data_IF_018833554668
#
_entry.id   IF_018833554668
#
_cell.length_a   1.000
_cell.length_b   1.000
_cell.length_c   1.000
_cell.angle_alpha   90.00
_cell.angle_beta   90.00
_cell.angle_gamma   90.00
#
_symmetry.space_group_name_H-M   'P 1'
#
loop_
_entity.id
_entity.type
_entity.pdbx_description
1 polymer ?
#
# COMPACT_ATOMS: atom_id res chain seq x y z
N UNK A 1 11.86 14.15 25.66
CA UNK A 1 11.07 13.15 24.75
C UNK A 1 11.55 12.73 23.72
N UNK A 2 11.31 11.59 22.87
CA UNK A 2 12.65 11.23 22.18
C UNK A 2 11.02 11.42 20.54
N UNK A 3 11.99 11.87 19.38
CA UNK A 3 11.67 11.86 18.65
C UNK A 3 12.40 11.09 17.81
N UNK A 4 11.21 10.16 16.29
CA UNK A 4 12.44 9.48 15.73
C UNK A 4 11.98 9.38 14.45
N UNK A 5 12.43 9.33 13.49
CA UNK A 5 11.60 8.78 12.23
C UNK A 5 11.07 7.46 11.80
N UNK A 6 11.76 6.50 12.93
CA UNK A 6 11.60 4.94 12.81
C UNK A 6 10.01 4.51 13.82
N UNK A 7 9.30 3.90 13.35
CA UNK A 7 7.98 3.29 13.28
C UNK A 7 8.32 3.01 14.64
N UNK A 8 9.05 2.45 15.04
CA UNK A 8 9.46 1.59 16.57
C UNK A 8 10.77 2.28 17.04
N UNK A 9 10.65 2.38 18.68
CA UNK A 9 11.94 2.34 19.91
C UNK A 9 12.12 1.24 20.28
N UNK A 10 13.14 0.61 20.21
CA UNK A 10 13.58 -0.83 20.90
C UNK A 10 13.41 -0.62 22.05
N UNK A 11 13.19 -1.86 22.24
CA UNK A 11 12.37 -2.05 23.98
C UNK A 11 11.26 -1.44 24.94
N UNK A 12 10.74 -0.63 23.56
CA UNK A 12 9.57 0.24 24.28
C UNK A 12 7.93 -0.22 23.31
N UNK A 13 6.80 -0.59 24.38
CA UNK A 13 5.45 -0.61 23.80
C UNK A 13 5.31 1.16 22.68
N UNK A 14 4.76 1.14 21.69
CA UNK A 14 4.06 2.11 20.62
C UNK A 14 2.97 1.82 21.51
N UNK A 15 2.15 3.36 22.33
CA UNK A 15 1.00 3.43 23.01
C UNK A 15 -0.32 3.49 21.46
N UNK A 16 0.24 4.78 21.17
CA UNK A 16 -0.60 5.61 19.69
C UNK A 16 -0.19 6.17 18.92
N UNK A 17 -0.24 6.25 17.94
CA UNK A 17 0.81 6.99 16.76
C UNK A 17 -0.22 8.89 16.76
N UNK A 18 0.39 9.51 17.03
CA UNK A 18 -0.50 10.76 16.89
C UNK A 18 0.12 11.81 15.56
N UNK A 19 -0.96 12.73 15.01
CA UNK A 19 -0.31 13.97 13.92
C UNK A 19 -0.82 12.78 12.48
N UNK A 20 -1.48 11.88 12.86
CA UNK A 20 -2.39 10.99 11.43
C UNK A 20 -3.49 12.05 10.95
N UNK A 21 -3.17 12.45 9.64
CA UNK A 21 -5.09 12.64 9.39
C UNK A 21 -5.46 10.89 8.78
N UNK A 22 -6.30 10.70 10.29
CA UNK A 22 -7.10 9.35 10.24
C UNK A 22 -7.84 9.03 8.72
N UNK A 23 -8.94 9.92 7.83
CA UNK A 23 -9.83 9.69 7.34
C UNK A 23 -8.70 9.50 5.78
N UNK A 24 -7.78 10.26 5.97
CA UNK A 24 -6.85 10.23 4.60
C UNK A 24 -5.72 8.98 4.96
N UNK A 25 -5.54 8.95 5.84
CA UNK A 25 -4.61 7.41 6.19
C UNK A 25 -5.48 6.10 6.05
N UNK A 26 -6.54 6.24 6.46
CA UNK A 26 -7.37 4.78 6.34
C UNK A 26 -7.88 5.04 4.94
N UNK A 27 -8.29 5.25 4.22
CA UNK A 27 -8.77 5.68 2.94
C UNK A 27 -7.61 5.44 1.84
N UNK A 28 -5.92 5.98 2.17
CA UNK A 28 -5.15 5.15 1.55
C UNK A 28 -4.77 4.08 1.57
N UNK A 29 -5.47 3.44 2.78
CA UNK A 29 -4.60 1.95 3.24
C UNK A 29 -5.64 1.58 2.49
N UNK A 30 -7.23 1.04 2.05
CA UNK A 30 -7.70 0.52 1.89
C UNK A 30 -7.84 0.79 0.19
N UNK A 31 -7.38 2.05 -0.50
CA UNK A 31 -7.02 2.34 -1.85
C UNK A 31 -6.30 1.35 -2.60
N UNK A 32 -4.80 1.29 -1.45
CA UNK A 32 -3.31 0.63 -1.72
C UNK A 32 -4.07 -0.80 -1.90
N UNK A 33 -4.79 -1.61 -0.39
CA UNK A 33 -5.45 -2.82 -0.75
C UNK A 33 -6.52 -3.36 -1.79
N UNK A 34 -7.20 -2.23 -2.23
CA UNK A 34 -8.19 -2.64 -3.29
C UNK A 34 -7.37 -2.27 -4.82
N UNK A 35 -6.11 -1.75 -4.71
CA UNK A 35 -5.35 -1.70 -6.06
C UNK A 35 -4.38 -3.30 -5.82
N UNK A 36 -3.90 -3.55 -4.84
CA UNK A 36 -3.42 -4.79 -5.03
C UNK A 36 -3.83 -6.03 -5.12
N UNK A 37 -5.13 -5.97 -4.45
CA UNK A 37 -6.31 -7.09 -4.77
C UNK A 37 -6.60 -6.87 -6.61
N UNK A 38 -6.82 -6.06 -6.84
CA UNK A 38 -7.20 -6.10 -8.11
C UNK A 38 -6.29 -6.62 -9.48
N UNK A 39 -5.26 -6.57 -9.13
CA UNK A 39 -3.73 -6.42 -9.68
C UNK A 39 -3.35 -8.28 -9.66
N UNK A 40 -3.94 -8.54 -8.37
CA UNK A 40 -3.88 -10.04 -7.95
C UNK A 40 -4.87 -11.11 -8.69
N UNK A 41 -6.08 -10.42 -8.75
CA UNK A 41 -6.91 -10.93 -9.45
C UNK A 41 -6.82 -10.75 -11.00
N UNK A 42 -6.26 -9.98 -11.50
CA UNK A 42 -5.89 -10.20 -13.02
C UNK A 42 -4.79 -11.10 -13.02
N UNK A 43 -3.36 -11.00 -12.58
CA UNK A 43 -2.75 -11.98 -13.00
C UNK A 43 -2.82 -13.49 -12.91
N UNK A 44 -4.29 -13.85 -11.30
CA UNK A 44 -4.66 -14.81 -11.54
C UNK A 44 -5.36 -15.23 -12.49
N UNK A 45 -6.06 -14.18 -13.04
CA UNK A 45 -6.94 -15.12 -14.19
C UNK A 45 -6.61 -15.58 -15.48
N UNK A 46 -4.92 -14.86 -15.25
CA UNK A 46 -4.05 -14.67 -16.56
C UNK A 46 -3.37 -16.66 -16.36
N UNK A 47 -3.23 -17.43 -14.89
CA UNK A 47 -2.73 -18.61 -14.75
C UNK A 47 -1.16 -17.99 -14.46
N UNK A 48 -1.10 -17.00 -13.75
CA UNK A 48 0.21 -16.46 -13.43
C UNK A 48 0.48 -17.23 -12.27
N UNK A 49 1.75 -17.38 -11.49
CA UNK A 49 2.51 -18.00 -10.72
C UNK A 49 3.01 -16.93 -9.64
N UNK A 50 3.63 -16.06 -10.09
CA UNK A 50 3.87 -14.43 -9.06
C UNK A 50 3.71 -13.45 -10.19
N UNK A 51 3.38 -12.23 -9.77
CA UNK A 51 4.07 -11.13 -9.89
C UNK A 51 5.37 -10.39 -9.27
N UNK A 52 6.13 -9.99 -10.30
CA UNK A 52 7.41 -9.55 -9.99
C UNK A 52 7.12 -7.86 -10.42
N UNK A 53 8.41 -7.09 -9.67
CA UNK A 53 8.39 -5.75 -10.36
C UNK A 53 7.40 -4.91 -9.60
N UNK A 54 6.81 -5.34 -8.46
CA UNK A 54 5.34 -4.88 -7.91
C UNK A 54 5.98 -3.43 -8.15
N UNK A 55 4.91 -2.42 -8.07
CA UNK A 55 4.94 -0.87 -7.42
C UNK A 55 3.94 -0.20 -7.25
N UNK A 56 3.44 1.12 -6.34
CA UNK A 56 2.36 1.54 -5.67
C UNK A 56 3.23 2.61 -6.30
N UNK A 57 2.20 3.60 -6.71
CA UNK A 57 2.08 4.96 -7.22
C UNK A 57 0.45 6.20 -6.63
N UNK A 58 1.02 7.01 -5.77
CA UNK A 58 -0.46 7.74 -5.21
C UNK A 58 0.02 8.87 -6.68
N UNK A 59 -0.96 9.26 -6.61
CA UNK A 59 -1.46 10.22 -7.87
C UNK A 59 -2.81 11.16 -7.07
N UNK A 60 -2.66 11.99 -7.22
CA UNK A 60 -3.80 13.36 -6.79
C UNK A 60 -4.15 14.30 -7.94
N UNK A 61 -4.03 14.14 -9.13
CA UNK A 61 -4.89 14.53 -10.30
C UNK A 61 -6.86 15.38 -9.61
N UNK A 62 -7.02 14.78 -9.26
CA UNK A 62 -8.55 15.34 -8.51
C UNK A 62 -8.38 15.86 -7.58
N UNK A 63 -9.15 17.26 -6.63
CA UNK A 63 -9.02 17.55 -5.23
C UNK A 63 -9.86 16.77 -4.41
N UNK A 64 -8.98 16.17 -3.79
CA UNK A 64 -9.84 14.95 -2.52
C UNK A 64 -9.74 13.56 -2.71
N UNK A 65 -9.63 12.81 -3.77
CA UNK A 65 -9.02 11.82 -4.32
C UNK A 65 -7.58 11.29 -4.02
N UNK A 66 -8.04 10.39 -3.05
CA UNK A 66 -6.12 9.54 -3.23
C UNK A 66 -6.28 8.36 -4.20
N UNK A 67 -5.63 8.36 -5.04
CA UNK A 67 -5.93 7.26 -6.34
C UNK A 67 -4.48 6.76 -6.05
N UNK A 68 -4.83 5.15 -5.95
CA UNK A 68 -3.40 4.33 -5.47
C UNK A 68 -3.76 3.46 -6.85
N UNK A 69 -2.66 3.87 -7.63
CA UNK A 69 -2.38 2.08 -8.89
C UNK A 69 -1.20 1.43 -8.21
N UNK A 70 -1.72 0.48 -8.63
CA UNK A 70 -0.56 -1.32 -8.17
C UNK A 70 -0.21 -1.66 -9.24
N UNK A 71 0.48 -2.09 -9.77
CA UNK A 71 1.38 -2.77 -10.74
C UNK A 71 2.69 -3.53 -10.99
N UNK A 72 2.76 -4.02 -11.78
CA UNK A 72 3.67 -5.48 -11.87
C UNK A 72 3.96 -6.22 -12.86
N UNK A 73 4.77 -7.09 -13.59
CA UNK A 73 4.56 -8.34 -14.53
C UNK A 73 4.12 -9.39 -14.17
N UNK A 74 3.33 -10.16 -14.27
CA UNK A 74 3.02 -11.48 -13.90
C UNK A 74 4.26 -12.37 -14.85
N UNK A 75 4.41 -13.33 -14.43
CA UNK A 75 5.17 -14.41 -14.68
C UNK A 75 4.98 -15.92 -13.93
N UNK A 76 5.08 -16.77 -15.09
CA UNK A 76 5.08 -18.19 -14.70
C UNK A 76 6.01 -18.90 -14.05
N UNK A 77 6.40 -19.58 -13.47
CA UNK A 77 7.77 -19.95 -12.44
C UNK A 77 7.64 -21.56 -12.67
N UNK A 78 6.23 -22.24 -13.37
CA UNK A 78 6.72 -23.67 -14.39
C UNK A 78 6.78 -24.67 -12.93
#
# INVERSE_FOLDING_TARGET
>A
MIVTTTDTVPGRKIRRTHGIVRGYTELSTESRERAEKRMEAEAKSMGADAIVGVRFMTGSDTEGAAEVLAYGTAVSLG
#
